data_IF_521601107215
#
_entry.id   IF_521601107215
#
_cell.length_a   1.000
_cell.length_b   1.000
_cell.length_c   1.000
_cell.angle_alpha   90.00
_cell.angle_beta   90.00
_cell.angle_gamma   90.00
#
_symmetry.space_group_name_H-M   'P 1'
#
loop_
_entity.id
_entity.type
_entity.pdbx_description
1 polymer ?
#
# COMPACT_ATOMS: atom_id res chain seq x y z
N UNK A 1 19.51 30.48 5.06
CA UNK A 1 19.77 29.23 4.36
C UNK A 1 18.25 28.62 3.39
N UNK A 2 18.29 28.78 2.33
CA UNK A 2 17.03 28.02 1.69
C UNK A 2 17.04 27.09 1.90
N UNK A 3 15.62 26.24 2.75
CA UNK A 3 15.98 25.03 2.45
C UNK A 3 15.55 24.24 0.90
N UNK A 4 16.43 23.69 0.13
CA UNK A 4 16.24 22.87 -1.26
C UNK A 4 15.01 22.08 -1.35
N UNK A 5 13.62 21.96 -2.24
CA UNK A 5 12.71 21.63 -2.00
C UNK A 5 12.91 19.81 -2.93
N UNK A 6 12.74 19.43 -2.05
CA UNK A 6 13.21 17.61 -2.19
C UNK A 6 12.40 17.33 -3.57
N UNK A 7 12.98 16.60 -4.88
CA UNK A 7 12.60 16.14 -5.70
C UNK A 7 11.36 15.21 -5.60
N UNK A 8 10.47 14.89 -6.12
CA UNK A 8 9.36 13.35 -5.50
C UNK A 8 10.11 12.44 -5.34
N UNK A 9 11.22 11.89 -7.07
CA UNK A 9 12.10 10.81 -6.28
C UNK A 9 12.69 10.44 -4.70
N UNK A 10 13.71 11.77 -4.44
CA UNK A 10 13.49 11.85 -3.29
C UNK A 10 12.73 11.55 -2.07
N UNK A 11 11.49 12.39 -2.39
CA UNK A 11 10.06 12.09 -1.36
C UNK A 11 9.47 10.48 -1.22
N UNK A 12 9.42 9.52 -2.69
CA UNK A 12 9.05 8.58 -3.21
C UNK A 12 10.08 7.52 -2.11
N UNK A 13 11.39 7.59 -2.58
CA UNK A 13 12.70 6.56 -2.14
C UNK A 13 12.74 6.97 -0.65
N UNK A 14 12.61 7.84 0.18
CA UNK A 14 12.69 8.35 1.55
C UNK A 14 11.48 7.45 2.34
N UNK A 15 9.97 7.62 1.45
CA UNK A 15 8.60 7.20 2.48
C UNK A 15 9.59 5.62 1.80
N UNK A 16 9.81 4.66 1.12
CA UNK A 16 9.63 3.18 0.85
C UNK A 16 11.18 3.24 1.81
N UNK A 17 11.86 3.55 2.10
CA UNK A 17 13.15 3.27 2.97
C UNK A 17 12.28 3.22 4.04
N UNK A 18 11.40 4.41 4.92
CA UNK A 18 10.84 3.58 6.32
C UNK A 18 9.65 2.70 5.95
N UNK A 19 9.19 2.30 4.99
CA UNK A 19 8.40 1.19 4.79
C UNK A 19 9.46 -0.06 4.99
N UNK A 20 10.97 -0.13 4.43
CA UNK A 20 11.59 -1.48 4.00
C UNK A 20 12.23 -1.17 5.91
N UNK A 21 12.38 -0.46 6.69
CA UNK A 21 12.86 -0.42 8.22
C UNK A 21 11.62 -0.91 8.90
N UNK A 22 10.50 -0.95 8.48
CA UNK A 22 9.21 -1.55 9.02
C UNK A 22 9.11 -3.03 9.05
N UNK A 23 9.11 -3.21 7.27
CA UNK A 23 9.68 -4.37 6.61
C UNK A 23 10.73 -5.67 8.15
N UNK A 24 11.95 -4.92 7.68
CA UNK A 24 12.80 -5.45 9.01
C UNK A 24 12.77 -5.42 9.89
N UNK A 25 12.19 -4.87 10.29
CA UNK A 25 11.43 -5.19 12.14
C UNK A 25 10.34 -6.27 12.22
N UNK A 26 9.71 -5.84 11.16
CA UNK A 26 8.52 -7.32 11.25
C UNK A 26 9.18 -8.72 11.21
N UNK A 27 9.99 -8.81 10.15
CA UNK A 27 10.81 -10.39 10.17
C UNK A 27 11.86 -10.59 10.96
N UNK A 28 12.14 -9.72 11.68
CA UNK A 28 13.24 -9.87 13.19
C UNK A 28 11.97 -10.70 14.39
N UNK A 29 11.18 -9.95 14.49
CA UNK A 29 9.77 -10.34 15.44
C UNK A 29 9.26 -11.71 15.48
N UNK A 30 8.79 -11.89 13.90
CA UNK A 30 7.94 -13.34 13.52
C UNK A 30 6.62 -13.36 13.90
N UNK A 31 6.37 -12.46 14.12
CA UNK A 31 4.91 -12.28 15.31
C UNK A 31 3.86 -12.20 14.25
N UNK A 32 2.46 -12.04 14.06
CA UNK A 32 1.44 -11.40 13.33
C UNK A 32 1.00 -10.22 13.66
N UNK A 33 1.60 -9.42 14.48
CA UNK A 33 1.15 -8.29 14.94
C UNK A 33 2.35 -7.13 14.24
N UNK A 34 3.77 -8.07 13.74
CA UNK A 34 4.51 -7.23 13.12
C UNK A 34 4.40 -7.34 11.86
N UNK A 35 3.53 -8.38 11.64
CA UNK A 35 2.78 -7.99 9.62
C UNK A 35 1.98 -6.71 9.94
N UNK A 36 1.30 -6.92 10.92
CA UNK A 36 0.33 -5.53 10.82
C UNK A 36 0.69 -4.11 11.15
N UNK A 37 1.80 -4.14 11.71
CA UNK A 37 2.78 -3.05 11.74
C UNK A 37 3.27 -2.44 10.34
N UNK A 38 3.74 -3.50 10.05
CA UNK A 38 4.51 -4.02 8.54
C UNK A 38 3.43 -2.99 7.44
N UNK A 39 1.75 -3.72 7.28
CA UNK A 39 0.67 -3.45 6.51
C UNK A 39 0.44 -1.91 6.72
N UNK A 40 0.23 -1.66 8.01
CA UNK A 40 0.18 0.03 8.52
C UNK A 40 1.21 1.12 8.17
N UNK A 41 2.36 0.15 8.04
CA UNK A 41 3.26 1.33 7.18
C UNK A 41 3.06 1.59 5.62
N UNK A 42 2.60 0.47 5.29
CA UNK A 42 2.61 0.12 4.01
C UNK A 42 1.04 0.94 3.41
N UNK A 43 0.34 1.20 4.22
CA UNK A 43 -0.87 1.95 3.94
C UNK A 43 -0.78 3.55 4.33
N UNK A 44 -0.01 3.75 5.54
CA UNK A 44 0.15 5.49 6.14
C UNK A 44 1.23 5.59 4.57
N UNK A 45 2.33 4.86 4.08
CA UNK A 45 3.29 5.52 2.46
C UNK A 45 1.70 5.29 1.35
N UNK A 46 0.99 4.52 1.04
CA UNK A 46 -0.07 5.03 0.41
C UNK A 46 -0.59 6.49 0.16
N UNK A 47 -1.18 6.69 1.48
CA UNK A 47 -1.92 7.52 2.08
C UNK A 47 -1.24 9.02 1.83
N UNK A 48 0.31 8.76 2.02
CA UNK A 48 1.51 9.70 1.91
C UNK A 48 1.44 10.20 0.31
N UNK A 49 1.32 8.76 -0.48
CA UNK A 49 1.76 9.50 -2.07
C UNK A 49 0.14 9.80 -2.84
N UNK A 50 -0.83 9.29 -2.15
CA UNK A 50 -2.29 9.84 -2.62
C UNK A 50 -2.20 11.30 -2.79
N UNK A 51 -1.91 11.80 -0.88
CA UNK A 51 -2.24 13.37 -0.61
C UNK A 51 -1.48 14.34 -1.36
N UNK A 52 -0.03 13.53 -1.62
CA UNK A 52 0.97 14.53 -2.40
C UNK A 52 0.90 14.32 -4.00
N UNK A 53 0.02 13.73 -4.65
CA UNK A 53 -0.11 13.24 -5.65
C UNK A 53 0.95 12.38 -6.72
N UNK A 54 1.51 11.89 -5.80
CA UNK A 54 2.54 11.09 -5.90
C UNK A 54 2.67 9.49 -6.57
N UNK A 55 1.30 8.81 -6.40
CA UNK A 55 0.74 8.17 -6.93
C UNK A 55 1.41 7.46 -8.46
N UNK A 56 1.36 8.11 -9.34
CA UNK A 56 1.50 8.06 -10.75
C UNK A 56 3.05 8.07 -10.91
N UNK A 57 3.89 8.52 -10.06
CA UNK A 57 5.19 9.12 -10.00
C UNK A 57 5.98 7.79 -9.45
N UNK A 58 5.43 7.28 -8.65
CA UNK A 58 5.31 5.76 -7.78
C UNK A 58 5.28 4.43 -8.74
N UNK A 59 4.72 5.05 -9.48
CA UNK A 59 4.49 3.81 -11.08
C UNK A 59 5.67 3.69 -11.76
N UNK A 60 6.56 4.78 -12.43
CA UNK A 60 7.29 5.53 -12.97
C UNK A 60 8.41 5.23 -12.03
N UNK A 61 8.62 5.43 -11.13
CA UNK A 61 10.03 5.41 -10.23
C UNK A 61 10.19 4.40 -10.07
N UNK A 62 9.59 3.35 -9.10
CA UNK A 62 9.44 2.33 -8.31
C UNK A 62 10.16 1.02 -9.40
N UNK A 63 10.56 0.94 -10.55
CA UNK A 63 10.67 0.25 -11.65
C UNK A 63 12.62 0.48 -11.55
N UNK A 64 12.37 1.70 -11.89
CA UNK A 64 13.87 2.04 -12.25
C UNK A 64 15.44 2.20 -11.10
N UNK A 65 14.23 2.87 -9.65
CA UNK A 65 15.38 3.07 -8.66
C UNK A 65 14.73 2.20 -7.48
N UNK A 66 14.31 1.37 -7.28
CA UNK A 66 13.58 0.67 -6.16
C UNK A 66 13.78 -0.69 -6.89
N UNK A 67 14.44 -1.08 -8.15
CA UNK A 67 14.18 -2.19 -8.56
C UNK A 67 13.02 -2.84 -8.47
N UNK A 68 11.65 -2.59 -8.16
CA UNK A 68 10.49 -3.35 -7.80
C UNK A 68 9.70 -3.61 -9.20
N UNK A 69 9.01 -4.54 -9.30
CA UNK A 69 8.15 -5.18 -10.28
C UNK A 69 6.74 -4.19 -10.32
N UNK A 70 6.60 -3.48 -11.64
CA UNK A 70 5.52 -2.94 -11.37
C UNK A 70 5.16 -3.73 -13.44
N UNK A 71 3.60 -3.34 -12.81
CA UNK A 71 2.63 -4.31 -14.05
C UNK A 71 1.48 -3.39 -14.67
N UNK A 72 1.32 -3.13 -15.77
CA UNK A 72 0.04 -2.27 -16.29
C UNK A 72 -1.18 -2.90 -15.30
N UNK A 73 -1.51 -1.82 -14.94
CA UNK A 73 -3.14 -2.33 -13.89
C UNK A 73 -2.94 -2.88 -12.40
N UNK A 74 -1.71 -2.65 -12.35
CA UNK A 74 -1.52 -2.90 -11.07
C UNK A 74 -1.69 -2.10 -9.58
N UNK A 75 -2.24 -2.67 -8.47
CA UNK A 75 -2.75 -0.93 -7.57
C UNK A 75 -1.11 -0.61 -7.05
N UNK A 76 -1.44 0.62 -6.76
CA UNK A 76 -0.10 1.21 -6.32
C UNK A 76 0.29 0.42 -4.79
N UNK A 77 -0.67 0.24 -4.07
CA UNK A 77 -0.34 -0.75 -2.78
C UNK A 77 0.55 -1.75 -2.81
N UNK A 78 0.29 -2.44 -4.03
CA UNK A 78 1.48 -3.85 -4.32
C UNK A 78 2.90 -3.17 -5.06
N UNK A 79 3.04 -2.36 -5.78
CA UNK A 79 4.45 -1.58 -5.99
C UNK A 79 4.96 -0.94 -4.49
N UNK A 80 4.39 -0.58 -3.50
CA UNK A 80 5.01 -0.44 -2.27
C UNK A 80 5.62 -1.92 -1.32
N UNK A 81 4.31 -2.82 -1.81
CA UNK A 81 5.33 -4.10 -1.13
C UNK A 81 6.24 -4.59 -1.84
N UNK A 82 6.01 -4.46 -3.00
CA UNK A 82 7.07 -4.82 -3.79
C UNK A 82 8.33 -4.30 -3.86
N UNK A 83 8.25 -3.15 -3.76
CA UNK A 83 9.72 -2.20 -3.58
C UNK A 83 10.29 -1.84 -1.89
N UNK A 84 9.47 -2.88 -1.23
CA UNK A 84 9.77 -2.46 -0.07
C UNK A 84 10.20 -4.31 0.78
N UNK A 85 9.73 -5.19 0.26
CA UNK A 85 9.65 -6.85 0.71
C UNK A 85 10.42 -7.47 -0.15
N UNK A 86 11.44 -7.98 0.88
CA UNK A 86 12.73 -8.50 0.29
C UNK A 86 12.10 -10.36 -0.23
N UNK A 87 11.52 -10.60 0.29
CA UNK A 87 10.59 -11.93 0.35
C UNK A 87 9.88 -12.39 -0.62
N UNK A 88 10.87 -13.86 -0.99
CA UNK A 88 10.33 -14.85 -2.22
C UNK A 88 8.79 -14.99 -2.00
N UNK A 89 8.18 -15.05 -1.02
CA UNK A 89 6.83 -15.63 -0.73
C UNK A 89 5.86 -14.78 -0.99
N UNK A 90 5.55 -15.21 -2.84
CA UNK A 90 4.79 -14.58 -3.65
C UNK A 90 2.91 -14.72 -2.77
N UNK A 91 2.95 -15.56 -2.46
CA UNK A 91 1.78 -15.59 -1.89
C UNK A 91 1.23 -15.01 -0.53
N UNK A 92 2.39 -14.34 0.11
CA UNK A 92 2.31 -13.92 1.06
C UNK A 92 1.61 -12.26 0.94
N UNK A 93 2.68 -12.01 -0.15
CA UNK A 93 2.45 -10.83 -0.40
C UNK A 93 1.26 -10.43 -1.19
N UNK A 94 0.71 -11.36 -2.13
CA UNK A 94 -0.29 -11.88 -2.86
C UNK A 94 -1.68 -11.41 -1.38
N UNK A 95 -2.00 -12.33 -0.16
CA UNK A 95 -2.33 -12.15 1.03
C UNK A 95 -2.06 -10.74 1.34
N UNK A 96 -1.35 -10.11 1.00
CA UNK A 96 -0.80 -8.69 1.88
C UNK A 96 -1.83 -7.74 1.12
N UNK A 97 -1.58 -7.47 -0.09
CA UNK A 97 -1.87 -7.28 -1.29
C UNK A 97 -3.75 -6.48 -0.56
N UNK A 98 -4.04 -8.07 -1.33
CA UNK A 98 -5.68 -8.01 -0.98
C UNK A 98 -6.09 -6.97 0.32
N UNK A 99 -5.47 -7.82 0.99
CA UNK A 99 -6.28 -6.90 2.56
C UNK A 99 -5.84 -5.79 2.78
N UNK A 100 -5.14 -5.16 1.98
CA UNK A 100 -5.04 -3.58 1.88
C UNK A 100 -6.07 -3.27 0.52
N UNK A 101 -6.45 -3.92 -0.34
CA UNK A 101 -7.02 -3.23 -1.33
C UNK A 101 -8.39 -3.30 -0.51
N UNK A 102 -9.11 -3.94 0.12
CA UNK A 102 -10.00 -4.52 0.98
C UNK A 102 -10.08 -3.41 1.58
N UNK A 103 -9.15 -3.05 2.55
CA UNK A 103 -8.85 -1.93 3.80
C UNK A 103 -9.68 -0.42 2.93
N UNK A 104 -9.01 -0.52 1.71
CA UNK A 104 -8.82 0.54 0.91
C UNK A 104 -10.40 0.75 0.30
N UNK A 105 -10.96 0.13 -0.28
CA UNK A 105 -12.19 -0.37 -0.28
C UNK A 105 -13.41 0.50 0.62
N UNK A 106 -12.60 -0.17 1.92
CA UNK A 106 -13.43 0.22 3.02
C UNK A 106 -13.42 1.85 3.86
N UNK A 107 -12.53 2.42 2.91
CA UNK A 107 -12.03 3.64 3.62
C UNK A 107 -11.09 4.02 4.72
N UNK A 108 -10.36 2.78 5.02
CA UNK A 108 -10.03 2.36 6.28
C UNK A 108 -8.35 3.03 6.06
N UNK A 109 -8.46 4.19 7.38
CA UNK A 109 -7.00 4.94 7.61
C UNK A 109 -6.10 3.95 8.21
N UNK A 110 -5.10 4.38 8.12
CA UNK A 110 -3.63 3.84 8.68
C UNK A 110 -4.02 3.07 10.20
N UNK A 111 -4.35 4.13 10.42
CA UNK A 111 -4.17 4.43 12.15
C UNK A 111 -4.92 3.62 12.53
N UNK A 112 -5.98 2.98 11.68
CA UNK A 112 -7.52 2.23 12.03
C UNK A 112 -7.07 0.82 11.62
N UNK A 113 -5.98 0.39 10.32
CA UNK A 113 -6.19 -0.64 9.67
C UNK A 113 -5.95 -1.80 10.97
N UNK A 114 -5.07 -1.87 12.08
CA UNK A 114 -4.84 -2.60 13.08
C UNK A 114 -6.18 -3.23 13.70
N UNK A 115 -6.92 -2.67 13.81
CA UNK A 115 -8.29 -3.00 14.27
C UNK A 115 -9.08 -3.39 13.43
N UNK A 116 -8.83 -2.63 12.20
CA UNK A 116 -9.47 -3.71 11.40
C UNK A 116 -9.21 -5.03 10.89
N UNK A 117 -8.34 -5.04 10.64
CA UNK A 117 -7.93 -6.84 10.74
C UNK A 117 -8.14 -7.60 11.19
N UNK A 118 -8.02 -7.24 12.98
CA UNK A 118 -8.79 -8.18 13.62
C UNK A 118 -10.04 -8.17 13.98
N UNK A 119 -11.13 -7.18 13.70
CA UNK A 119 -12.43 -7.36 12.77
C UNK A 119 -12.43 -8.44 12.12
N UNK A 120 -11.78 -8.55 11.07
CA UNK A 120 -11.75 -9.23 9.91
C UNK A 120 -11.34 -10.51 10.08
N UNK A 121 -11.27 -11.50 10.77
CA UNK A 121 -9.92 -12.58 10.77
C UNK A 121 -8.75 -12.56 10.20
N UNK A 122 -8.29 -11.45 10.65
CA UNK A 122 -6.81 -10.95 10.36
C UNK A 122 -6.72 -10.43 8.73
N UNK A 123 -5.87 -10.92 8.34
CA UNK A 123 -4.83 -10.66 6.55
C UNK A 123 -5.71 -11.27 5.93
N UNK A 124 -5.50 -12.92 6.18
CA UNK A 124 -6.04 -13.99 5.20
C UNK A 124 -8.01 -13.66 5.55
N UNK A 125 -8.71 -13.18 5.75
CA UNK A 125 -9.91 -13.49 6.18
C UNK A 125 -10.37 -11.28 5.42
N UNK A 126 -10.16 -10.45 5.00
CA UNK A 126 -9.48 -9.57 4.88
C UNK A 126 -9.04 -10.04 2.71
N UNK A 127 -8.35 -10.81 2.82
CA UNK A 127 -7.41 -11.22 1.79
C UNK A 127 -9.02 -11.78 0.93
N UNK A 128 -9.58 -12.93 1.67
CA UNK A 128 -11.04 -13.41 1.39
C UNK A 128 -11.91 -12.60 1.11
N UNK A 129 -12.33 -11.41 2.06
CA UNK A 129 -13.38 -10.86 1.76
C UNK A 129 -12.83 -9.90 0.40
N UNK A 130 -11.59 -9.39 -0.24
CA UNK A 130 -11.43 -8.77 -1.26
C UNK A 130 -12.14 -9.67 -2.42
N UNK A 131 -11.21 -10.92 -2.06
CA UNK A 131 -11.58 -11.80 -3.39
C UNK A 131 -13.63 -12.07 -3.78
N UNK A 132 -14.01 -12.09 -2.72
CA UNK A 132 -15.17 -11.98 -2.93
C UNK A 132 -15.92 -10.90 -3.45
N UNK A 133 -15.28 -9.95 -2.91
CA UNK A 133 -16.19 -8.10 -3.17
C UNK A 133 -15.88 -7.64 -4.40
N UNK A 134 -14.73 -8.24 -5.23
CA UNK A 134 -14.44 -7.88 -6.82
C UNK A 134 -15.19 -8.88 -7.57
N UNK A 135 -15.95 -8.16 -8.40
CA UNK A 135 -16.07 -8.88 -9.91
C UNK A 135 -15.10 -9.66 -10.63
N UNK A 136 -15.42 -10.49 -10.97
CA UNK A 136 -14.48 -11.02 -12.26
C UNK A 136 -14.33 -9.84 -13.28
N UNK A 137 -15.54 -8.98 -13.27
CA UNK A 137 -15.22 -7.63 -14.13
C UNK A 137 -14.03 -6.34 -13.51
N UNK A 138 -13.59 -6.22 -12.71
CA UNK A 138 -13.45 -5.33 -11.79
C UNK A 138 -12.00 -5.64 -12.03
N UNK A 139 -11.43 -6.74 -12.45
CA UNK A 139 -10.13 -6.99 -12.45
C UNK A 139 -9.73 -6.68 -13.30
N UNK A 140 -9.58 -5.94 -14.43
CA UNK A 140 -9.17 -5.29 -15.49
C UNK A 140 -9.19 -3.67 -15.26
N UNK A 141 -9.54 -2.97 -14.54
CA UNK A 141 -9.91 -1.89 -14.37
C UNK A 141 -8.13 -1.00 -13.32
N UNK A 142 -8.01 -0.23 -14.35
CA UNK A 142 -6.68 0.71 -13.43
C UNK A 142 -7.81 1.48 -12.85
N UNK A 143 -7.37 1.14 -11.18
CA UNK A 143 -8.32 2.40 -10.35
C UNK A 143 -7.59 3.23 -9.99
N UNK A 144 -6.85 3.84 -10.70
CA UNK A 144 -6.69 5.03 -10.03
C UNK A 144 -8.15 5.73 -10.72
N UNK A 145 -9.09 6.73 -9.61
CA UNK A 145 -10.21 7.38 -9.90
C UNK A 145 -11.54 6.53 -9.80
N UNK A 146 -11.84 6.82 -9.08
CA UNK A 146 -13.05 7.51 -8.36
C UNK A 146 -13.22 8.19 -6.93
N UNK A 147 -12.72 9.43 -7.13
CA UNK A 147 -12.49 10.24 -5.90
C UNK A 147 -14.27 11.35 -6.17
N UNK A 148 -15.07 10.62 -5.38
CA UNK A 148 -16.36 11.49 -4.78
C UNK A 148 -15.45 13.07 -3.59
N UNK A 149 -15.33 14.29 -4.74
CA UNK A 149 -15.32 15.41 -4.29
C UNK A 149 -16.18 15.53 -3.36
N UNK A 150 -15.87 15.48 -2.08
CA UNK A 150 -16.68 15.86 -0.75
C UNK A 150 -16.97 17.86 -1.06
N UNK A 151 -17.76 17.99 -2.28
CA UNK A 151 -18.18 19.29 -2.32
C UNK A 151 -19.03 19.16 -1.17
N UNK A 152 -18.31 19.99 0.15
CA UNK A 152 -19.17 21.09 0.76
C UNK A 152 -19.64 21.82 0.31
N UNK A 153 -20.98 21.86 -0.35
CA UNK A 153 -21.73 22.90 -0.80
C UNK A 153 -22.35 24.07 0.78
N UNK A 154 -22.34 24.82 0.40
CA UNK A 154 -21.93 26.26 1.11
C UNK A 154 -22.34 26.43 2.23
#
# INVERSE_FOLDING_TARGET
MAKTKRTNEERIVARIALVRASYEKARKDRSKTSDYRYLRSVLRAYEYFDQNDLVDNLAEIAPCVLMASVRSGQHAVRTIIDASCDDDDLRMRSRWTRALEYALTRNVAANDLLRFLRANNGIAGCADLASKTQSKSSRRRPLYFVKPRLTLKP
#
